data_IF_147865321431
#
_entry.id   IF_147865321431
#
_cell.length_a   1.000
_cell.length_b   1.000
_cell.length_c   1.000
_cell.angle_alpha   90.00
_cell.angle_beta   90.00
_cell.angle_gamma   90.00
#
_symmetry.space_group_name_H-M   'P 1'
#
loop_
_entity.id
_entity.type
_entity.pdbx_description
1 polymer ?
#
# COMPACT_ATOMS: atom_id res chain seq x y z
N UNK A 1 6.33 21.90 7.76
CA UNK A 1 6.42 20.39 6.62
C UNK A 1 6.81 20.92 5.43
N UNK A 2 7.31 20.77 4.62
CA UNK A 2 7.79 21.19 3.38
C UNK A 2 7.50 19.95 1.99
N UNK A 3 6.38 20.39 1.19
CA UNK A 3 5.99 18.71 0.71
C UNK A 3 6.32 18.97 -0.82
N UNK A 4 6.66 18.56 -1.62
CA UNK A 4 6.80 18.46 -3.39
C UNK A 4 5.86 17.42 -3.95
N UNK A 5 5.86 17.71 -4.82
CA UNK A 5 4.54 16.70 -6.08
C UNK A 5 5.83 15.55 -6.65
N UNK A 6 5.57 14.49 -7.31
CA UNK A 6 6.52 13.88 -7.60
C UNK A 6 5.61 13.09 -8.76
N UNK A 7 5.32 13.51 -10.16
CA UNK A 7 4.39 13.02 -10.90
C UNK A 7 5.22 12.57 -12.33
N UNK A 8 3.95 12.20 -13.11
CA UNK A 8 4.56 12.02 -14.29
C UNK A 8 4.75 13.45 -15.36
N UNK A 9 4.36 14.48 -14.98
CA UNK A 9 4.81 16.04 -15.51
C UNK A 9 6.07 16.68 -15.09
N UNK A 10 7.01 16.06 -13.88
CA UNK A 10 8.08 16.32 -14.17
C UNK A 10 9.16 15.45 -14.74
N UNK A 11 10.44 16.92 -15.60
CA UNK A 11 11.08 16.13 -16.10
C UNK A 11 12.31 15.83 -15.64
N UNK A 12 12.91 15.13 -16.01
CA UNK A 12 13.78 13.93 -15.45
C UNK A 12 14.93 14.90 -14.72
N UNK A 13 15.62 16.11 -14.87
CA UNK A 13 16.55 16.97 -14.03
C UNK A 13 15.55 17.66 -13.01
N UNK A 14 14.01 17.83 -12.75
CA UNK A 14 13.22 17.84 -11.56
C UNK A 14 13.11 17.25 -10.93
N UNK A 15 12.93 16.04 -11.38
CA UNK A 15 12.68 14.54 -10.36
C UNK A 15 14.40 14.27 -9.52
N UNK A 16 15.02 14.52 -10.77
CA UNK A 16 16.59 14.46 -9.92
C UNK A 16 16.73 15.28 -8.72
N UNK A 17 16.76 16.31 -8.76
CA UNK A 17 16.54 18.04 -7.90
C UNK A 17 15.69 17.79 -6.78
N UNK A 18 13.97 17.40 -7.15
CA UNK A 18 13.31 16.91 -5.98
C UNK A 18 13.81 15.84 -4.89
N UNK A 19 14.56 14.70 -6.00
CA UNK A 19 15.24 13.68 -4.73
C UNK A 19 16.40 13.88 -4.32
N UNK A 20 16.95 14.19 -4.70
CA UNK A 20 18.35 15.41 -3.70
C UNK A 20 17.74 16.05 -2.89
N UNK A 21 17.17 17.24 -2.58
CA UNK A 21 16.23 18.01 -1.60
C UNK A 21 15.40 17.03 -0.66
N UNK A 22 15.14 16.06 -0.91
CA UNK A 22 14.13 14.75 -0.21
C UNK A 22 15.55 14.52 0.84
N UNK A 23 16.21 13.35 0.15
CA UNK A 23 17.48 12.69 0.75
C UNK A 23 18.14 13.76 1.75
N UNK A 24 18.35 15.13 1.53
CA UNK A 24 18.99 15.72 2.45
C UNK A 24 18.30 16.05 3.40
N UNK A 25 17.06 16.06 3.36
CA UNK A 25 15.72 16.06 4.52
C UNK A 25 15.74 17.72 5.51
N UNK A 26 16.31 18.55 4.84
CA UNK A 26 16.04 19.67 5.29
C UNK A 26 14.98 20.65 4.79
N UNK A 27 15.11 20.64 3.25
CA UNK A 27 14.75 21.89 2.81
C UNK A 27 13.26 20.96 1.74
N UNK A 28 13.24 19.90 2.38
CA UNK A 28 11.89 18.47 1.38
C UNK A 28 11.97 17.67 2.24
N UNK A 29 10.64 17.83 3.10
CA UNK A 29 10.11 16.69 4.24
C UNK A 29 9.50 15.53 3.85
N UNK A 30 8.39 16.07 2.77
CA UNK A 30 7.71 14.63 2.75
C UNK A 30 7.33 14.63 0.78
N UNK A 31 7.05 13.25 0.05
CA UNK A 31 7.35 13.31 -1.30
C UNK A 31 6.17 12.76 -1.26
N UNK A 32 4.81 13.37 -2.10
CA UNK A 32 3.48 13.32 -2.26
C UNK A 32 3.78 12.61 -3.81
N UNK A 33 4.03 11.30 -4.36
CA UNK A 33 4.14 10.66 -5.82
C UNK A 33 3.08 9.85 -6.25
N UNK A 34 2.61 10.22 -7.64
CA UNK A 34 1.42 9.34 -7.94
C UNK A 34 2.35 8.85 -9.16
N UNK A 35 2.08 7.03 -9.14
CA UNK A 35 2.97 5.83 -9.87
C UNK A 35 4.12 6.10 -10.37
N UNK A 36 4.72 6.99 -9.85
CA UNK A 36 6.28 7.45 -10.03
C UNK A 36 6.89 6.69 -9.27
N UNK A 37 6.84 5.79 -8.28
CA UNK A 37 7.65 5.53 -7.34
C UNK A 37 8.16 4.31 -8.20
N UNK A 38 7.57 3.75 -8.76
CA UNK A 38 7.78 2.34 -9.36
C UNK A 38 8.61 2.28 -10.44
N UNK A 39 8.95 3.88 -11.18
CA UNK A 39 10.35 3.49 -11.82
C UNK A 39 11.22 4.89 -11.47
N UNK A 40 12.43 4.09 -11.16
CA UNK A 40 13.68 4.96 -11.17
C UNK A 40 13.89 6.00 -9.35
N UNK A 41 12.92 5.58 -8.78
CA UNK A 41 13.30 6.77 -7.35
C UNK A 41 13.80 5.52 -6.41
N UNK A 42 15.01 5.95 -6.36
CA UNK A 42 15.79 5.04 -4.99
C UNK A 42 15.98 5.72 -4.22
N UNK A 43 15.47 5.90 -2.89
CA UNK A 43 15.99 6.75 -1.68
C UNK A 43 15.82 6.02 -0.63
N UNK A 44 16.86 5.07 -0.53
CA UNK A 44 16.65 4.34 0.70
C UNK A 44 16.50 4.58 1.88
N UNK A 45 17.05 6.12 2.60
CA UNK A 45 16.85 6.79 3.73
C UNK A 45 15.18 6.90 3.92
N UNK A 46 14.14 6.76 3.13
CA UNK A 46 12.84 6.82 3.28
C UNK A 46 12.55 5.78 4.77
N UNK A 47 12.14 6.60 5.75
CA UNK A 47 11.70 5.80 6.85
C UNK A 47 9.93 5.79 7.13
N UNK A 48 9.16 6.43 6.69
CA UNK A 48 7.87 6.51 6.83
C UNK A 48 7.07 6.38 5.00
N UNK A 49 6.20 5.40 4.89
CA UNK A 49 5.71 5.35 3.76
C UNK A 49 4.09 5.82 4.18
N UNK A 50 3.06 6.26 3.76
CA UNK A 50 1.66 6.56 3.35
C UNK A 50 1.40 6.01 2.18
N UNK A 51 0.20 4.55 2.06
CA UNK A 51 -0.01 4.04 0.55
C UNK A 51 -1.26 4.66 0.11
N UNK A 52 -1.97 5.88 0.08
CA UNK A 52 -3.23 6.21 -0.15
C UNK A 52 -4.03 5.40 -0.98
N UNK A 53 -3.57 5.02 -2.09
CA UNK A 53 -4.15 4.57 -3.18
C UNK A 53 -3.11 3.42 -3.69
N UNK A 54 -3.91 1.91 -3.94
CA UNK A 54 -3.10 0.82 -4.35
C UNK A 54 -3.27 0.97 -5.63
N UNK A 55 -2.19 -0.26 -6.21
CA UNK A 55 -2.62 -0.84 -7.69
C UNK A 55 -3.11 -2.47 -7.14
N UNK A 56 -4.32 -2.40 -8.53
CA UNK A 56 -4.61 -4.10 -8.62
C UNK A 56 -3.61 -5.21 -8.79
N UNK A 57 -2.20 -4.48 -9.77
CA UNK A 57 -1.48 -5.13 -9.90
C UNK A 57 -0.53 -5.72 -8.69
N UNK A 58 -0.35 -6.85 -8.24
CA UNK A 58 0.40 -7.28 -7.26
C UNK A 58 1.93 -7.02 -7.19
N UNK A 59 2.81 -7.17 -8.33
CA UNK A 59 4.02 -6.82 -8.64
C UNK A 59 4.16 -4.95 -8.75
N UNK A 60 3.89 -4.15 -8.98
CA UNK A 60 3.66 -3.18 -8.57
C UNK A 60 3.75 -2.84 -7.15
N UNK A 61 3.02 -2.92 -6.41
CA UNK A 61 2.22 -2.89 -5.04
C UNK A 61 4.08 -3.43 -4.37
N UNK A 62 4.71 -4.67 -4.65
CA UNK A 62 5.40 -5.30 -3.99
C UNK A 62 6.78 -4.54 -4.50
N UNK A 63 6.95 -3.95 -5.52
CA UNK A 63 7.76 -3.49 -5.71
C UNK A 63 7.58 -1.85 -5.45
N UNK A 64 7.22 -1.02 -4.97
CA UNK A 64 6.52 -0.03 -4.38
C UNK A 64 7.02 -0.18 -2.99
N UNK A 65 6.05 -1.02 -2.15
CA UNK A 65 6.75 -1.14 -1.08
C UNK A 65 8.12 -1.87 -0.71
N UNK A 66 8.80 -2.55 -1.52
CA UNK A 66 9.83 -3.01 -1.67
C UNK A 66 10.88 -1.80 -1.50
N UNK A 67 11.05 -0.90 -2.39
CA UNK A 67 11.87 0.40 -2.73
C UNK A 67 11.51 1.14 -0.87
N UNK A 68 10.22 1.46 -0.23
CA UNK A 68 10.71 1.90 1.06
C UNK A 68 11.05 0.77 2.15
N UNK A 69 10.98 -0.28 2.21
CA UNK A 69 11.70 -1.20 3.13
C UNK A 69 13.54 -1.47 2.41
N UNK A 70 13.74 -0.67 1.96
CA UNK A 70 15.52 -1.35 2.15
C UNK A 70 16.31 -0.33 2.79
N UNK A 71 16.85 -0.93 3.11
CA UNK A 71 17.97 -0.92 4.58
C UNK A 71 18.72 0.59 3.39
N UNK A 72 19.23 1.53 4.94
CA UNK A 72 20.24 2.66 4.56
C UNK A 72 21.42 2.33 5.57
N UNK A 73 22.26 1.57 5.05
CA UNK A 73 23.36 1.89 6.47
C UNK A 73 23.62 3.20 6.62
N UNK A 74 24.01 4.14 5.64
CA UNK A 74 24.38 5.57 5.68
C UNK A 74 23.80 6.57 6.62
N UNK A 75 22.55 5.79 7.01
CA UNK A 75 21.23 6.78 7.80
C UNK A 75 21.13 6.09 8.99
N UNK A 76 21.35 4.84 9.07
CA UNK A 76 21.47 3.84 10.29
C UNK A 76 19.92 3.18 9.73
N UNK A 77 19.35 3.03 9.26
CA UNK A 77 17.61 2.88 8.63
C UNK A 77 18.24 1.21 8.79
N UNK A 78 16.78 0.67 9.81
CA UNK A 78 17.33 -0.78 9.82
C UNK A 78 15.42 -1.40 9.38
N UNK A 79 14.38 -0.11 10.22
CA UNK A 79 12.67 -0.33 9.35
C UNK A 79 12.53 0.86 8.72
N UNK A 80 11.34 0.06 8.55
CA UNK A 80 10.01 1.50 7.77
C UNK A 80 9.15 1.23 8.46
N UNK A 81 8.44 2.60 8.55
CA UNK A 81 7.18 2.33 8.73
C UNK A 81 6.26 2.40 7.47
N UNK A 82 5.07 1.94 7.64
CA UNK A 82 4.27 1.98 6.01
C UNK A 82 2.56 1.86 6.53
N UNK A 83 2.18 2.63 6.71
CA UNK A 83 0.67 2.77 6.56
C UNK A 83 0.11 2.93 5.23
N UNK A 84 -0.26 1.73 5.41
CA UNK A 84 -1.40 1.41 4.08
C UNK A 84 -3.11 1.44 4.27
N UNK A 85 -3.84 2.41 3.50
CA UNK A 85 -5.29 2.45 3.76
C UNK A 85 -5.73 1.38 2.82
N UNK A 86 -6.60 1.38 3.59
CA UNK A 86 -7.76 0.10 2.94
C UNK A 86 -8.75 0.77 2.17
N UNK A 87 -9.02 0.37 0.64
CA UNK A 87 -10.73 0.77 0.18
C UNK A 87 -11.01 0.21 0.15
N UNK A 88 -12.40 0.46 0.65
CA UNK A 88 -13.41 -0.13 0.85
C UNK A 88 -14.65 -0.08 -0.22
N UNK A 89 -15.79 -0.12 -0.47
CA UNK A 89 -16.79 0.04 -1.59
C UNK A 89 -17.41 1.44 -0.42
N UNK A 90 -17.44 0.89 1.01
CA UNK A 90 -18.58 1.50 1.57
C UNK A 90 -17.90 1.24 3.13
N UNK A 91 -18.75 2.52 3.99
CA UNK A 91 -18.10 2.04 5.50
C UNK A 91 -18.65 0.51 5.77
N UNK A 92 -18.07 -0.32 6.74
CA UNK A 92 -18.42 -1.02 7.26
C UNK A 92 -19.84 -1.68 8.26
N UNK A 93 -19.89 -0.63 8.95
CA UNK A 93 -21.33 -0.34 9.43
C UNK A 93 -22.65 -0.58 8.33
N UNK A 94 -22.28 0.26 7.03
CA UNK A 94 -23.54 -0.23 6.09
C UNK A 94 -23.76 -1.53 5.22
N UNK A 95 -22.65 -2.55 5.71
CA UNK A 95 -22.83 -3.54 4.97
C UNK A 95 -23.50 -4.40 5.46
N UNK A 96 -24.11 -4.48 6.64
CA UNK A 96 -25.60 -4.78 7.27
C UNK A 96 -27.14 -4.89 6.29
N UNK A 97 -27.09 -3.70 5.76
CA UNK A 97 -28.09 -3.07 5.12
C UNK A 97 -28.19 -3.29 3.50
N UNK A 98 -27.13 -4.40 3.06
CA UNK A 98 -27.40 -4.54 1.63
C UNK A 98 -28.05 -5.78 1.47
N UNK A 99 -28.56 -5.45 0.23
CA UNK A 99 -28.76 -6.22 -0.64
C UNK A 99 -27.81 -7.63 -1.19
N UNK A 100 -28.59 -8.80 -1.38
CA UNK A 100 -27.51 -9.76 -1.57
C UNK A 100 -26.48 -9.11 -3.21
N UNK A 101 -27.47 -8.80 -4.56
CA UNK A 101 -26.84 -8.18 -5.01
C UNK A 101 -25.40 -7.02 -4.87
N UNK A 102 -25.89 -6.26 -4.01
CA UNK A 102 -24.93 -5.05 -3.74
C UNK A 102 -23.89 -6.16 -3.14
N UNK A 103 -24.18 -6.40 -2.13
CA UNK A 103 -22.96 -7.54 -1.40
C UNK A 103 -22.36 -7.75 -2.12
N UNK A 104 -22.61 -8.78 -3.55
CA UNK A 104 -21.69 -9.36 -4.34
C UNK A 104 -21.19 -8.47 -5.29
N UNK A 105 -21.64 -7.34 -5.60
CA UNK A 105 -21.02 -5.91 -6.32
C UNK A 105 -19.66 -5.85 -5.55
N UNK A 106 -19.62 -5.45 -4.90
CA UNK A 106 -18.59 -5.13 -3.66
C UNK A 106 -17.72 -6.26 -3.42
N UNK A 107 -17.94 -7.58 -3.31
CA UNK A 107 -17.05 -8.49 -3.05
C UNK A 107 -15.67 -8.45 -4.06
N UNK A 108 -15.97 -8.32 -5.18
CA UNK A 108 -14.62 -7.98 -6.10
C UNK A 108 -13.59 -7.18 -5.83
N UNK A 109 -13.67 -5.86 -4.79
CA UNK A 109 -13.09 -5.09 -4.51
C UNK A 109 -12.90 -5.42 -2.91
N UNK A 110 -13.62 -6.07 -2.21
CA UNK A 110 -13.21 -6.33 -0.75
C UNK A 110 -12.27 -7.71 -1.20
N UNK A 111 -12.19 -8.47 -2.05
CA UNK A 111 -11.41 -9.60 -1.89
C UNK A 111 -10.34 -9.47 -2.75
N UNK A 112 -9.60 -8.30 -3.43
CA UNK A 112 -8.49 -8.06 -4.17
C UNK A 112 -7.62 -6.89 -3.07
N UNK A 113 -8.88 -6.11 -2.28
CA UNK A 113 -8.02 -5.23 -1.10
C UNK A 113 -7.69 -6.56 -0.23
N UNK A 114 -8.01 -7.53 0.19
CA UNK A 114 -8.17 -8.21 1.47
C UNK A 114 -6.69 -9.35 1.71
N UNK A 115 -6.86 -9.51 -0.22
CA UNK A 115 -5.69 -9.90 -0.22
C UNK A 115 -4.39 -9.59 -0.24
N UNK A 116 -4.48 -8.11 -0.96
CA UNK A 116 -3.27 -7.50 -0.67
C UNK A 116 -2.59 -7.44 1.10
N UNK A 117 -4.02 -7.05 1.92
CA UNK A 117 -3.63 -6.58 3.01
C UNK A 117 -3.12 -8.08 3.59
N UNK A 118 -2.97 -9.31 3.26
CA UNK A 118 -3.42 -10.63 3.80
C UNK A 118 -1.58 -10.80 3.63
N UNK A 119 -1.02 -10.67 2.51
CA UNK A 119 0.01 -10.58 1.74
C UNK A 119 1.35 -9.64 2.66
N UNK A 120 0.96 -8.39 2.79
CA UNK A 120 1.48 -7.62 3.89
C UNK A 120 1.73 -7.51 5.29
N UNK A 121 0.65 -8.35 5.70
CA UNK A 121 -0.03 -8.81 6.73
C UNK A 121 1.55 -9.44 7.84
N UNK A 122 1.77 -10.49 6.47
CA UNK A 122 2.31 -12.09 6.64
C UNK A 122 4.00 -11.77 7.13
N UNK A 123 4.26 -10.05 6.50
CA UNK A 123 5.51 -9.56 6.35
C UNK A 123 5.89 -8.52 7.02
N UNK A 124 4.87 -8.11 7.67
CA UNK A 124 5.15 -7.06 8.66
C UNK A 124 5.48 -7.64 10.16
N UNK A 125 6.20 -6.32 10.95
CA UNK A 125 6.15 -6.80 12.04
C UNK A 125 5.11 -6.88 13.56
N UNK A 126 4.25 -6.23 13.25
CA UNK A 126 3.18 -6.28 13.92
C UNK A 126 1.64 -6.69 13.15
N UNK A 127 1.66 -8.18 12.55
CA UNK A 127 0.59 -8.85 12.15
C UNK A 127 -0.62 -8.50 12.56
N UNK A 128 -0.81 -8.57 14.16
CA UNK A 128 -1.92 -9.01 14.75
C UNK A 128 -2.79 -7.70 14.08
N UNK A 129 -2.49 -6.49 14.33
CA UNK A 129 -3.16 -4.99 14.03
C UNK A 129 -4.04 -5.26 12.56
N UNK A 130 -3.11 -6.00 11.68
CA UNK A 130 -3.52 -5.99 10.43
C UNK A 130 -4.81 -6.74 10.24
N UNK A 131 -4.31 -8.42 10.92
CA UNK A 131 -5.19 -9.22 10.85
C UNK A 131 -6.57 -8.98 11.32
N UNK A 132 -6.73 -8.13 13.01
CA UNK A 132 -7.82 -7.50 13.03
C UNK A 132 -8.75 -6.94 12.31
N UNK A 133 -8.21 -6.34 11.50
CA UNK A 133 -8.80 -5.13 10.28
C UNK A 133 -9.25 -6.68 9.49
N UNK A 134 -8.77 -7.65 9.04
CA UNK A 134 -9.23 -8.50 8.16
C UNK A 134 -10.09 -9.31 8.47
N UNK A 135 -10.12 -9.77 10.10
CA UNK A 135 -11.49 -10.52 10.53
C UNK A 135 -12.53 -9.54 10.29
N UNK A 136 -12.35 -7.85 10.94
CA UNK A 136 -13.51 -7.34 10.82
C UNK A 136 -14.27 -7.47 9.80
N UNK A 137 -13.90 -7.45 8.50
CA UNK A 137 -13.77 -6.85 7.08
C UNK A 137 -14.63 -8.63 6.84
N UNK A 138 -14.14 -9.55 7.10
CA UNK A 138 -15.04 -10.60 7.14
C UNK A 138 -16.26 -11.54 7.36
N UNK A 139 -16.19 -10.75 8.93
CA UNK A 139 -17.49 -11.10 9.46
C UNK A 139 -18.57 -9.76 8.88
N UNK A 140 -18.36 -8.58 8.68
CA UNK A 140 -19.10 -7.60 7.95
C UNK A 140 -19.62 -8.16 6.55
N UNK A 141 -18.91 -9.01 5.78
CA UNK A 141 -19.03 -9.55 4.41
C UNK A 141 -19.33 -10.93 4.80
N UNK A 142 -19.50 -11.74 5.47
CA UNK A 142 -20.11 -13.03 5.79
C UNK A 142 -18.69 -13.82 5.14
N UNK A 143 -17.50 -13.67 5.26
CA UNK A 143 -16.75 -13.92 3.92
C UNK A 143 -16.07 -15.67 4.94
N UNK A 144 -15.43 -16.79 4.53
CA UNK A 144 -15.33 -17.21 5.23
C UNK A 144 -13.45 -17.79 4.42
N UNK A 145 -12.24 -18.33 5.36
CA UNK A 145 -11.34 -18.30 4.30
C UNK A 145 -11.30 -18.92 2.85
N UNK A 146 -11.98 -20.44 3.14
CA UNK A 146 -12.27 -20.96 1.78
C UNK A 146 -12.44 -19.72 0.57
N UNK A 147 -13.00 -18.81 0.79
CA UNK A 147 -13.13 -17.83 -0.53
C UNK A 147 -12.17 -17.11 -1.30
N UNK A 148 -10.70 -17.58 -0.24
CA UNK A 148 -9.70 -16.47 -0.55
C UNK A 148 -8.43 -17.39 -1.02
N UNK A 149 -8.70 -18.19 -1.10
CA UNK A 149 -7.82 -19.47 -1.25
C UNK A 149 -7.63 -19.71 -2.28
N UNK A 150 -8.79 -20.21 -3.19
CA UNK A 150 -8.90 -20.05 -4.17
C UNK A 150 -8.91 -19.00 -5.69
N UNK A 151 -8.31 -17.72 -5.33
CA UNK A 151 -7.32 -16.95 -6.21
C UNK A 151 -6.09 -17.32 -6.27
N UNK A 152 -5.40 -17.40 -4.77
CA UNK A 152 -3.84 -17.64 -4.76
C UNK A 152 -3.45 -18.44 -6.19
N UNK A 153 -4.01 -19.52 -6.51
CA UNK A 153 -3.60 -19.78 -7.88
C UNK A 153 -3.30 -18.84 -8.99
N UNK A 154 -3.42 -17.89 -8.86
CA UNK A 154 -3.23 -16.37 -10.13
C UNK A 154 -2.26 -15.60 -10.06
N UNK A 155 -0.98 -16.31 -9.25
CA UNK A 155 0.18 -15.69 -8.51
C UNK A 155 1.03 -16.31 -8.58
N UNK A 156 0.83 -18.12 -8.82
CA UNK A 156 2.37 -18.54 -9.47
C UNK A 156 2.88 -18.16 -10.64
N UNK A 157 2.76 -16.91 -11.30
CA UNK A 157 4.40 -16.96 -12.80
C UNK A 157 4.83 -15.32 -12.06
#
# INVERSE_FOLDING_TARGET
>A
MNVSKFTSDETIEERKTITEYFKCGESLQALVAIKCLDEGVNIPSIKTAFILASTTNPKEYIQRRGRVLRKSPETGKEYAEIYDFITLPRPLEDVSSLTAEEAKRDLSLVKKELSRIKEFSRLCMNPVAADKIIWEIYDCYGLTDEFIEGEEEFYEY
#
